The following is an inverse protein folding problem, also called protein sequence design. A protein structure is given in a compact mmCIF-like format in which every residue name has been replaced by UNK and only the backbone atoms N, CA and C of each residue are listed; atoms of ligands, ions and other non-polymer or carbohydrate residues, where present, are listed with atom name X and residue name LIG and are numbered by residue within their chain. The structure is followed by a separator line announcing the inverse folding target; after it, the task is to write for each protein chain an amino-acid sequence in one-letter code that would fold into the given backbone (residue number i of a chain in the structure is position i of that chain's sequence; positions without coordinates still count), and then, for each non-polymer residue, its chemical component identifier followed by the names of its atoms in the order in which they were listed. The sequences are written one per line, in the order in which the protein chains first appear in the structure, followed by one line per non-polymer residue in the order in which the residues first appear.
data_IF_798443454834
#
_entry.id   IF_798443454834
#
_cell.length_a   1.000
_cell.length_b   1.000
_cell.length_c   1.000
_cell.angle_alpha   90.00
_cell.angle_beta   90.00
_cell.angle_gamma   90.00
#
_symmetry.space_group_name_H-M   'P 1'
#
loop_
_entity.id
_entity.type
_entity.pdbx_description
1 polymer ?
#
# COMPACT_ATOMS: atom_id res chain seq x y z
N UNK A 1 -27.58 -28.04 15.42
CA UNK A 1 -26.55 -27.19 16.35
C UNK A 1 -26.01 -25.95 15.84
N UNK A 2 -26.56 -24.89 16.51
CA UNK A 2 -26.32 -23.49 16.30
C UNK A 2 -25.25 -22.74 16.48
N UNK A 3 -24.89 -21.88 15.92
CA UNK A 3 -23.74 -21.59 16.30
C UNK A 3 -23.93 -20.55 17.80
N UNK A 4 -22.69 -20.97 18.54
CA UNK A 4 -22.91 -20.12 19.73
C UNK A 4 -22.79 -18.63 19.43
N UNK A 5 -23.77 -17.92 20.38
CA UNK A 5 -23.25 -16.02 20.32
C UNK A 5 -22.22 -15.88 20.56
N UNK A 6 -21.38 -16.70 20.92
CA UNK A 6 -19.59 -16.18 21.21
C UNK A 6 -18.56 -16.14 20.15
N UNK A 7 -19.29 -16.21 18.82
CA UNK A 7 -17.97 -16.56 17.51
C UNK A 7 -18.56 -14.98 17.12
N UNK A 8 -19.12 -14.15 17.22
CA UNK A 8 -19.19 -12.58 16.79
C UNK A 8 -18.30 -11.76 17.58
N UNK A 9 -17.13 -11.87 17.77
CA UNK A 9 -16.48 -10.59 18.37
C UNK A 9 -16.89 -9.41 17.49
N UNK A 10 -17.39 -8.39 18.26
CA UNK A 10 -18.02 -7.13 17.53
C UNK A 10 -16.52 -6.49 17.07
N UNK A 11 -16.63 -6.19 15.41
CA UNK A 11 -15.65 -5.85 14.46
C UNK A 11 -15.53 -4.31 15.53
N UNK A 12 -14.41 -3.76 15.78
CA UNK A 12 -13.80 -2.21 15.98
C UNK A 12 -14.38 -1.49 14.93
N UNK A 13 -15.33 -0.38 15.19
CA UNK A 13 -15.09 0.58 14.88
C UNK A 13 -14.17 1.15 13.38
N UNK A 14 -12.94 1.02 13.94
CA UNK A 14 -12.21 1.71 13.23
C UNK A 14 -11.42 0.59 11.98
N UNK A 15 -11.91 -0.96 12.19
CA UNK A 15 -11.64 -2.09 10.97
C UNK A 15 -12.55 -1.27 9.90
N UNK A 16 -13.74 -1.26 10.28
CA UNK A 16 -15.13 -0.86 9.04
C UNK A 16 -15.01 0.51 8.46
N UNK A 17 -14.14 1.44 9.23
CA UNK A 17 -13.67 2.96 8.30
C UNK A 17 -12.84 2.36 7.58
N UNK A 18 -12.11 1.66 8.13
CA UNK A 18 -10.17 1.58 7.47
C UNK A 18 -10.55 0.59 6.01
N UNK A 19 -11.58 -0.08 6.10
CA UNK A 19 -12.03 -0.88 5.01
C UNK A 19 -13.18 -0.14 3.93
N UNK A 20 -13.68 0.70 4.16
CA UNK A 20 -14.61 1.79 3.90
C UNK A 20 -14.01 2.52 2.71
N UNK A 21 -12.34 3.21 3.52
CA UNK A 21 -11.89 4.46 3.21
C UNK A 21 -10.93 3.20 1.85
N UNK A 22 -10.19 2.08 2.28
CA UNK A 22 -9.55 1.61 0.99
C UNK A 22 -10.17 0.90 0.13
N UNK A 23 -11.66 0.77 0.05
CA UNK A 23 -12.86 0.54 -1.08
C UNK A 23 -13.10 1.92 -1.77
N UNK A 24 -12.96 2.66 -1.13
CA UNK A 24 -13.05 3.96 -1.56
C UNK A 24 -12.29 4.80 -2.53
N UNK A 25 -10.82 4.22 -1.32
CA UNK A 25 -9.96 4.95 -2.95
C UNK A 25 -9.92 4.08 -4.30
N UNK A 26 -10.24 2.71 -4.05
CA UNK A 26 -10.06 1.74 -5.10
C UNK A 26 -11.46 2.19 -6.20
N UNK A 27 -12.43 2.98 -6.05
CA UNK A 27 -13.67 2.90 -6.44
C UNK A 27 -13.30 4.38 -7.30
N UNK A 28 -12.33 5.26 -6.28
CA UNK A 28 -12.41 6.61 -6.92
C UNK A 28 -11.08 6.45 -7.98
N UNK A 29 -10.23 5.70 -7.63
CA UNK A 29 -8.95 5.14 -8.98
C UNK A 29 -10.16 5.06 -10.33
N UNK A 30 -11.21 3.74 -10.40
CA UNK A 30 -11.33 3.55 -11.09
C UNK A 30 -12.64 4.70 -11.79
N UNK A 31 -13.10 5.68 -11.39
CA UNK A 31 -13.51 6.47 -11.61
C UNK A 31 -12.98 7.81 -12.49
N UNK A 32 -11.60 8.04 -11.68
CA UNK A 32 -10.55 8.99 -12.52
C UNK A 32 -10.56 8.74 -14.03
N UNK A 33 -10.30 7.52 -14.26
CA UNK A 33 -9.72 6.54 -15.55
C UNK A 33 -11.06 6.61 -16.62
N UNK A 34 -12.42 6.94 -16.20
CA UNK A 34 -13.72 7.01 -16.99
C UNK A 34 -13.73 8.26 -17.29
N UNK A 35 -13.82 8.88 -16.47
CA UNK A 35 -13.94 10.57 -16.40
C UNK A 35 -13.07 10.94 -17.56
N UNK A 36 -11.97 10.43 -17.87
CA UNK A 36 -10.67 10.92 -19.14
C UNK A 36 -11.11 10.12 -20.01
N UNK A 37 -11.88 10.25 -21.09
CA UNK A 37 -11.99 9.33 -22.81
C UNK A 37 -10.78 9.32 -23.04
N UNK A 38 -10.46 8.25 -23.29
CA UNK A 38 -9.24 7.68 -24.06
C UNK A 38 -9.46 8.24 -25.85
N UNK A 39 -8.49 8.72 -25.97
CA UNK A 39 -8.49 9.25 -27.80
C UNK A 39 -7.67 8.48 -28.62
N UNK A 40 -6.73 7.55 -28.08
CA UNK A 40 -6.32 6.54 -28.61
C UNK A 40 -6.29 5.36 -28.05
N UNK A 41 -5.46 4.35 -28.81
CA UNK A 41 -5.54 2.83 -27.92
C UNK A 41 -4.35 2.89 -27.05
N UNK A 42 -3.22 3.81 -27.24
CA UNK A 42 -2.20 3.53 -26.26
C UNK A 42 -2.46 4.19 -24.93
N UNK A 43 -3.47 5.05 -24.74
CA UNK A 43 -3.99 5.52 -23.66
C UNK A 43 -4.53 5.14 -23.06
N UNK A 44 -5.85 3.83 -23.57
CA UNK A 44 -6.40 2.82 -23.08
C UNK A 44 -5.54 1.58 -22.16
N UNK A 45 -4.09 1.85 -23.16
CA UNK A 45 -3.17 0.51 -22.62
C UNK A 45 -2.65 1.29 -21.37
N UNK A 46 -2.11 2.35 -21.09
CA UNK A 46 -1.90 3.41 -19.99
C UNK A 46 -2.91 3.36 -19.17
N UNK A 47 -3.76 3.96 -19.06
CA UNK A 47 -5.20 3.51 -18.33
C UNK A 47 -5.44 2.75 -17.69
N UNK A 48 -4.97 1.25 -18.34
CA UNK A 48 -5.66 0.14 -17.80
C UNK A 48 -4.66 -0.43 -16.50
N UNK A 49 -2.65 0.10 -16.87
CA UNK A 49 -1.59 -0.34 -16.64
C UNK A 49 -1.88 0.43 -15.12
N UNK A 50 -2.13 1.73 -15.23
CA UNK A 50 -2.11 3.00 -14.10
C UNK A 50 -3.03 2.54 -13.17
N UNK A 51 -4.73 1.47 -13.62
CA UNK A 51 -5.34 1.53 -12.26
C UNK A 51 -4.86 0.25 -11.93
N UNK A 52 -4.03 -0.93 -13.22
CA UNK A 52 -3.79 -2.07 -11.95
C UNK A 52 -2.89 -1.86 -11.24
N UNK A 53 -1.92 -0.97 -11.49
CA UNK A 53 -0.91 -0.43 -10.10
C UNK A 53 -1.39 0.08 -9.15
N UNK A 54 -2.23 1.53 -9.08
CA UNK A 54 -3.16 1.46 -8.17
C UNK A 54 -4.11 0.51 -7.06
N UNK A 55 -4.24 0.00 -8.09
CA UNK A 55 -5.16 -1.45 -7.56
C UNK A 55 -4.43 -2.11 -6.50
N UNK A 56 -3.27 -2.64 -7.41
CA UNK A 56 -2.04 -3.96 -6.22
C UNK A 56 -1.39 -2.67 -5.18
N UNK A 57 -1.15 -1.92 -5.05
CA UNK A 57 -0.67 -1.08 -4.32
C UNK A 57 -1.79 -1.15 -3.10
N UNK A 58 -3.04 -0.66 -3.23
CA UNK A 58 -4.53 -0.53 -2.08
C UNK A 58 -4.38 -2.12 -1.50
N UNK A 59 -4.49 -2.97 -2.38
CA UNK A 59 -4.95 -4.47 -1.77
C UNK A 59 -4.12 -4.58 -1.27
N UNK A 60 -2.88 -4.73 -2.07
CA UNK A 60 -1.53 -5.23 -0.95
C UNK A 60 -1.56 -4.63 0.12
N UNK A 61 -1.61 -3.08 0.57
CA UNK A 61 -1.47 -2.27 1.60
C UNK A 61 -2.83 -2.81 2.49
N UNK A 62 -4.17 -3.12 1.86
CA UNK A 62 -5.26 -3.36 2.70
C UNK A 62 -5.02 -4.50 3.41
N UNK A 63 -4.61 -5.69 2.63
CA UNK A 63 -4.09 -7.25 3.44
C UNK A 63 -2.98 -7.02 4.61
N UNK A 64 -1.85 -6.31 4.06
CA UNK A 64 -1.35 -6.32 5.27
C UNK A 64 -1.91 -5.55 6.90
N UNK A 65 -2.94 -4.48 6.22
CA UNK A 65 -3.61 -3.38 7.25
C UNK A 65 -4.45 -4.67 7.61
N UNK A 66 -5.06 -5.40 7.00
CA UNK A 66 -6.04 -6.20 7.96
C UNK A 66 -5.28 -7.33 8.55
N UNK A 67 -4.12 -8.02 8.29
CA UNK A 67 -3.35 -9.22 8.62
C UNK A 67 -3.35 -8.55 10.37
N UNK A 68 -2.81 -6.89 10.27
CA UNK A 68 -1.90 -6.85 11.39
C UNK A 68 -2.99 -6.06 12.65
N UNK A 69 -3.78 -5.72 12.03
CA UNK A 69 -5.81 -5.53 13.22
C UNK A 69 -6.13 -6.18 13.71
N UNK A 70 -5.91 -7.68 13.18
CA UNK A 70 -6.93 -8.85 13.24
C UNK A 70 -6.38 -9.27 14.61
N UNK A 71 -4.64 -9.18 15.12
CA UNK A 71 -3.82 -9.58 16.10
C UNK A 71 -3.95 -8.44 16.94
N UNK A 72 -3.99 -6.64 16.87
CA UNK A 72 -3.99 -5.96 17.66
C UNK A 72 -4.68 -6.22 18.88
N UNK A 73 -4.46 -5.92 20.28
CA UNK A 73 -4.89 -6.62 21.32
C UNK A 73 -6.17 -5.15 21.84
N UNK A 74 -5.43 -4.09 21.67
CA UNK A 74 -6.06 -3.09 21.70
C UNK A 74 -6.19 -1.69 21.21
N UNK A 75 -7.09 -0.78 20.72
CA UNK A 75 -7.38 0.41 20.65
C UNK A 75 -6.56 1.36 21.02
N UNK A 76 -4.70 2.24 21.10
CA UNK A 76 -4.51 2.77 21.40
C UNK A 76 -4.46 3.96 21.49
N UNK A 77 -4.42 5.46 21.67
CA UNK A 77 -4.25 6.15 20.76
C UNK A 77 -3.47 6.65 20.27
N UNK A 78 -2.08 5.73 20.08
CA UNK A 78 -0.89 5.56 19.14
C UNK A 78 -1.63 4.62 18.06
N UNK A 79 -1.94 3.59 18.19
CA UNK A 79 -2.27 3.11 16.94
C UNK A 79 -3.72 3.49 16.25
N UNK A 80 -4.59 4.48 17.22
CA UNK A 80 -5.58 5.31 16.41
C UNK A 80 -4.53 6.87 15.35
N UNK A 81 -3.95 6.88 16.01
CA UNK A 81 -3.31 8.23 15.51
C UNK A 81 -2.59 7.56 13.87
N UNK A 82 -1.51 6.46 13.89
CA UNK A 82 -1.02 5.99 12.98
C UNK A 82 -2.42 5.37 11.67
N UNK A 83 -3.16 4.91 12.26
CA UNK A 83 -4.32 4.44 11.59
C UNK A 83 -4.99 5.79 10.70
N UNK A 84 -5.28 6.79 11.38
CA UNK A 84 -5.51 7.84 10.84
C UNK A 84 -4.94 8.42 9.83
N UNK A 85 -3.54 8.56 9.95
CA UNK A 85 -2.25 8.90 8.94
C UNK A 85 -2.25 7.51 8.23
N UNK A 86 -2.65 6.35 7.82
CA UNK A 86 -2.39 5.76 7.02
C UNK A 86 -3.56 5.62 6.11
N UNK A 87 -4.28 5.96 6.87
CA UNK A 87 -5.89 6.25 5.79
C UNK A 87 -5.99 7.53 4.98
N UNK A 88 -5.17 8.58 5.56
CA UNK A 88 -4.54 9.74 4.35
C UNK A 88 -3.96 9.37 3.72
N UNK A 89 -2.91 8.92 3.89
CA UNK A 89 -1.82 8.27 2.54
C UNK A 89 -2.89 7.56 1.49
N UNK A 90 -3.64 6.53 2.00
CA UNK A 90 -4.77 5.61 1.47
C UNK A 90 -5.60 6.53 0.06
N UNK A 91 -5.74 7.20 1.09
CA UNK A 91 -6.69 8.14 0.20
C UNK A 91 -6.00 9.17 -0.62
N UNK A 92 -4.60 9.49 -0.61
CA UNK A 92 -4.15 10.10 -1.46
C UNK A 92 -3.51 9.40 -3.08
N UNK A 93 -2.88 8.08 -2.49
CA UNK A 93 -2.57 7.17 -3.31
C UNK A 93 -3.44 7.59 -4.89
N UNK A 94 -4.86 7.08 -5.08
CA UNK A 94 -5.17 7.73 -6.83
C UNK A 94 -4.91 8.71 -7.26
N UNK A 95 -5.19 9.85 -6.25
CA UNK A 95 -5.02 11.18 -6.73
C UNK A 95 -3.52 11.37 -7.17
N UNK A 96 -2.34 11.15 -6.37
CA UNK A 96 -1.07 11.09 -6.96
C UNK A 96 -0.44 10.12 -8.16
N UNK A 97 -1.09 9.17 -8.53
CA UNK A 97 -0.97 7.87 -9.55
C UNK A 97 -1.31 8.53 -10.63
N UNK A 98 -2.58 8.88 -10.70
CA UNK A 98 -3.44 9.59 -11.91
C UNK A 98 -3.07 11.18 -12.24
N UNK A 99 -1.83 11.90 -11.29
CA UNK A 99 -1.15 13.05 -11.49
C UNK A 99 0.30 12.50 -11.89
N UNK A 100 0.45 11.28 -12.14
CA UNK A 100 1.73 10.98 -12.81
C UNK A 100 1.35 10.59 -14.35
N UNK A 101 0.45 9.33 -14.32
CA UNK A 101 -0.07 9.19 -15.61
C UNK A 101 -0.80 9.73 -16.63
N UNK A 102 -1.80 10.43 -16.15
CA UNK A 102 -2.63 11.26 -16.87
C UNK A 102 -2.40 12.20 -17.34
N UNK A 103 -1.90 13.09 -18.55
CA UNK A 103 -1.80 13.94 -19.28
C UNK A 103 -2.96 14.80 -19.23
N UNK A 104 -2.53 16.05 -18.86
CA UNK A 104 -3.44 17.14 -19.41
C UNK A 104 -3.57 18.08 -20.62
N UNK A 105 -4.47 17.80 -21.31
CA UNK A 105 -4.07 18.74 -22.96
C UNK A 105 -4.18 20.06 -21.95
N UNK A 106 -4.36 20.40 -21.55
CA UNK A 106 -4.64 21.68 -21.43
C UNK A 106 -2.94 22.59 -20.99
N UNK A 107 -2.12 21.73 -20.77
CA UNK A 107 -0.61 22.22 -20.07
C UNK A 107 -0.02 22.06 -20.90
N UNK A 108 1.04 23.25 -21.29
CA UNK A 108 2.35 22.90 -22.23
C UNK A 108 3.27 21.88 -21.91
N UNK A 109 4.00 21.09 -22.55
CA UNK A 109 4.70 19.99 -22.34
C UNK A 109 5.59 20.01 -20.80
N UNK A 110 6.24 21.42 -20.88
CA UNK A 110 7.37 21.75 -19.78
C UNK A 110 6.30 21.78 -18.58
N UNK A 111 5.16 22.39 -18.45
CA UNK A 111 4.22 22.02 -17.23
C UNK A 111 3.69 20.60 -16.98
N UNK A 112 3.27 19.77 -18.05
CA UNK A 112 3.23 18.77 -17.51
C UNK A 112 4.48 18.03 -17.09
N UNK A 113 5.37 17.83 -17.59
CA UNK A 113 6.36 17.22 -17.07
C UNK A 113 6.64 17.69 -15.28
N UNK A 114 6.66 19.05 -14.98
CA UNK A 114 6.76 19.35 -13.79
C UNK A 114 5.65 19.03 -12.79
N UNK A 115 4.58 18.90 -13.65
CA UNK A 115 3.55 18.41 -12.56
C UNK A 115 3.87 16.74 -12.38
N UNK A 116 3.70 15.93 -13.63
CA UNK A 116 4.28 14.58 -13.31
C UNK A 116 5.70 14.06 -12.58
N UNK A 117 6.67 14.66 -12.66
CA UNK A 117 8.36 15.08 -11.84
C UNK A 117 7.87 14.93 -9.85
N UNK A 118 6.72 16.28 -9.68
CA UNK A 118 6.31 16.72 -8.50
C UNK A 118 5.53 15.64 -7.76
N UNK A 119 4.55 15.57 -8.26
CA UNK A 119 3.30 14.17 -8.39
C UNK A 119 4.57 12.47 -8.15
N UNK A 120 5.24 12.05 -8.72
CA UNK A 120 5.82 11.05 -8.83
C UNK A 120 6.55 10.98 -7.32
N UNK A 121 7.05 12.33 -7.18
CA UNK A 121 8.29 12.65 -5.58
C UNK A 121 7.35 12.17 -4.69
N UNK A 122 6.26 12.82 -4.34
CA UNK A 122 4.98 12.79 -3.65
C UNK A 122 4.42 11.47 -3.57
N UNK A 123 4.47 10.77 -4.23
CA UNK A 123 4.06 9.39 -4.77
C UNK A 123 5.14 8.66 -3.76
N UNK A 124 6.25 8.76 -4.13
CA UNK A 124 7.58 8.18 -3.81
C UNK A 124 7.65 7.80 -2.13
N UNK A 125 7.18 9.52 -1.89
CA UNK A 125 7.10 9.53 -0.28
C UNK A 125 6.05 9.11 0.35
N UNK A 126 4.61 8.78 -0.04
CA UNK A 126 3.11 8.69 0.09
C UNK A 126 3.03 6.80 0.45
N UNK A 127 4.16 6.03 -0.77
CA UNK A 127 4.49 4.48 -0.68
C UNK A 127 5.22 4.20 -0.02
N UNK A 128 6.40 5.49 0.46
CA UNK A 128 7.26 5.13 1.89
C UNK A 128 6.33 5.40 2.93
N UNK A 129 5.86 6.05 2.88
CA UNK A 129 5.06 6.62 4.55
C UNK A 129 4.27 5.52 4.73
N UNK A 130 3.65 5.01 3.65
CA UNK A 130 2.44 3.80 3.74
C UNK A 130 2.96 2.65 4.68
N UNK A 131 4.34 2.00 3.85
CA UNK A 131 5.16 0.93 4.43
C UNK A 131 5.93 1.25 5.68
N UNK A 132 5.99 2.25 6.58
CA UNK A 132 6.66 2.73 7.73
C UNK A 132 5.64 2.67 8.58
N UNK A 133 4.18 3.09 8.06
CA UNK A 133 3.27 2.85 8.73
C UNK A 133 2.74 1.62 9.48
N UNK A 134 2.78 0.40 8.12
CA UNK A 134 2.88 -0.69 8.25
C UNK A 134 3.53 -1.34 9.34
N UNK A 135 4.93 -1.21 9.04
CA UNK A 135 6.12 -1.64 9.70
C UNK A 135 5.85 -1.33 11.28
N UNK A 136 4.94 0.10 11.80
CA UNK A 136 5.25 0.49 12.85
C UNK A 136 4.25 -0.31 13.74
N UNK A 137 3.18 -0.62 13.00
CA UNK A 137 2.01 -1.60 13.06
C UNK A 137 2.50 -2.96 13.65
N UNK A 138 3.29 -3.56 12.85
CA UNK A 138 3.80 -4.84 12.97
C UNK A 138 5.19 -4.64 13.84
N UNK A 139 5.51 -3.50 14.31
CA UNK A 139 6.28 -3.37 15.58
C UNK A 139 5.83 -3.24 16.89
N UNK A 140 4.09 -2.73 16.76
CA UNK A 140 3.58 -2.54 18.21
C UNK A 140 3.30 -3.85 18.50
N UNK A 141 2.88 -4.94 17.47
CA UNK A 141 2.69 -6.24 17.85
C UNK A 141 3.34 -7.14 18.63
N UNK A 142 4.50 -6.69 18.00
CA UNK A 142 5.74 -7.53 18.30
C UNK A 142 6.46 -7.42 19.76
N UNK A 143 6.12 -6.19 20.18
CA UNK A 143 6.26 -5.74 21.28
C UNK A 143 5.36 -6.09 22.42
N UNK A 144 3.87 -6.37 22.00
CA UNK A 144 3.09 -6.94 23.10
C UNK A 144 2.71 -8.41 22.54
N UNK A 145 3.18 -8.76 22.04
CA UNK A 145 3.27 -10.58 22.14
C UNK A 145 4.18 -10.73 22.78
N UNK A 146 5.53 -10.10 23.20
CA UNK A 146 6.49 -10.49 23.93
C UNK A 146 5.87 -11.21 25.76
N UNK A 147 4.93 -10.88 25.61
CA UNK A 147 3.61 -10.95 27.20
C UNK A 147 3.04 -12.14 27.33
N UNK A 148 2.43 -13.18 26.04
CA UNK A 148 1.65 -14.11 26.25
C UNK A 148 1.92 -15.31 25.07
N UNK A 149 1.96 -14.86 23.82
CA UNK A 149 1.95 -15.38 22.71
C UNK A 149 3.09 -16.29 22.38
N UNK A 150 3.10 -17.33 21.09
CA UNK A 150 4.07 -18.06 20.72
C UNK A 150 5.27 -17.68 20.05
N UNK A 151 6.30 -17.98 19.98
CA UNK A 151 7.46 -17.54 19.77
C UNK A 151 7.59 -17.24 17.79
N UNK A 152 7.27 -18.69 17.33
CA UNK A 152 6.43 -18.60 15.78
C UNK A 152 6.03 -17.01 15.08
N UNK A 153 4.67 -16.79 15.91
CA UNK A 153 3.97 -15.84 15.60
C UNK A 153 4.87 -14.00 15.67
N UNK A 154 5.67 -13.97 16.77
CA UNK A 154 6.17 -13.22 16.99
C UNK A 154 8.03 -12.35 15.87
N UNK A 155 8.34 -13.87 15.66
CA UNK A 155 9.24 -13.44 14.85
C UNK A 155 8.72 -13.40 13.02
N UNK A 156 7.42 -14.09 12.72
CA UNK A 156 6.64 -13.34 11.59
C UNK A 156 6.43 -12.15 11.41
N UNK A 157 6.29 -11.10 12.77
CA UNK A 157 5.51 -10.18 12.60
C UNK A 157 6.90 -8.93 12.16
N UNK A 158 8.34 -9.61 13.40
CA UNK A 158 9.55 -9.04 13.24
C UNK A 158 10.22 -8.69 11.88
N UNK A 159 9.78 -10.09 11.28
CA UNK A 159 10.29 -10.00 9.50
C UNK A 159 9.35 -9.52 8.78
N UNK A 160 8.26 -9.07 9.21
CA UNK A 160 7.30 -8.72 8.30
C UNK A 160 7.54 -7.01 8.58
N UNK A 161 7.74 -6.18 9.53
CA UNK A 161 8.49 -5.03 10.05
C UNK A 161 9.78 -4.95 9.27
N UNK A 162 10.83 -5.76 9.72
CA UNK A 162 11.55 -5.31 8.85
C UNK A 162 12.17 -5.41 7.53
N UNK A 163 11.18 -5.94 6.22
CA UNK A 163 10.84 -6.28 5.33
C UNK A 163 10.97 -4.91 5.04
N UNK A 164 8.87 -4.58 5.68
CA UNK A 164 8.83 -3.28 5.70
C UNK A 164 9.75 -2.32 5.40
N UNK A 165 10.61 -1.79 6.61
CA UNK A 165 11.56 -0.50 6.34
C UNK A 165 12.36 -1.00 5.25
N UNK A 166 12.90 -2.11 5.10
CA UNK A 166 13.83 -2.05 3.79
C UNK A 166 13.85 -1.90 2.13
N UNK A 167 12.12 -1.91 2.25
CA UNK A 167 11.79 -1.84 1.39
C UNK A 167 11.21 -0.18 1.13
N UNK A 168 10.68 0.56 2.42
CA UNK A 168 10.48 1.69 2.59
C UNK A 168 11.93 2.67 2.38
N UNK A 169 12.81 2.42 3.04
CA UNK A 169 13.76 2.67 2.14
C UNK A 169 14.74 2.77 1.14
N UNK A 170 14.24 1.50 0.72
CA UNK A 170 14.27 1.15 -1.21
C UNK A 170 13.42 2.85 -2.04
N UNK A 171 12.24 2.57 -1.87
CA UNK A 171 11.57 3.46 -1.81
C UNK A 171 11.54 4.69 -2.25
N UNK A 172 12.17 5.20 -1.11
CA UNK A 172 12.38 6.59 -0.47
C UNK A 172 13.97 6.75 -0.98
N UNK A 173 15.07 6.01 -1.60
CA UNK A 173 15.94 6.27 -2.04
C UNK A 173 15.57 6.69 -3.14
N UNK A 174 14.72 6.46 -4.13
CA UNK A 174 14.68 6.16 -5.47
C UNK A 174 14.28 7.99 -6.01
N UNK A 175 14.17 8.46 -4.88
CA UNK A 175 13.84 10.33 -5.06
C UNK A 175 15.06 11.16 -5.46
N UNK A 176 15.94 9.93 -4.85
CA UNK A 176 18.03 10.78 -5.29
C UNK A 176 18.10 11.29 -6.85
N UNK A 177 18.69 12.48 -7.06
CA UNK A 177 18.71 12.73 -8.40
C UNK A 177 18.91 11.86 -9.05
N UNK A 178 20.25 10.93 -9.07
CA UNK A 178 20.76 9.87 -10.09
C UNK A 178 19.60 9.12 -10.80
N UNK A 179 18.53 8.80 -9.90
CA UNK A 179 17.26 8.05 -10.39
C UNK A 179 16.48 8.70 -11.23
N UNK A 180 16.37 9.64 -11.36
CA UNK A 180 15.86 11.13 -12.36
C UNK A 180 16.48 10.62 -13.49
N UNK A 181 17.99 10.56 -13.91
CA UNK A 181 19.00 10.85 -15.28
C UNK A 181 18.77 9.37 -15.59
N UNK A 182 18.27 8.27 -15.01
CA UNK A 182 18.71 7.13 -15.57
C UNK A 182 17.29 6.48 -16.16
N UNK A 183 17.47 6.16 -17.25
CA UNK A 183 16.23 5.17 -18.06
C UNK A 183 16.54 4.06 -18.07
N UNK A 184 15.53 3.39 -18.15
CA UNK A 184 15.34 1.63 -18.65
C UNK A 184 14.12 1.84 -19.26
N UNK A 185 14.23 0.91 -21.13
CA UNK A 185 13.05 1.46 -21.92
C UNK A 185 12.41 2.36 -22.13
N UNK A 186 13.31 3.29 -21.81
CA UNK A 186 12.87 4.53 -22.07
C UNK A 186 11.66 5.31 -20.76
N UNK A 187 11.67 4.76 -19.81
CA UNK A 187 11.11 5.14 -18.49
C UNK A 187 12.19 5.29 -17.46
N UNK A 188 11.59 6.25 -16.63
CA UNK A 188 12.87 6.61 -15.61
C UNK A 188 12.66 5.74 -14.56
N UNK A 189 14.05 5.14 -14.17
CA UNK A 189 14.40 4.04 -13.64
C UNK A 189 13.41 3.78 -12.23
N UNK A 190 13.19 5.51 -11.34
CA UNK A 190 12.39 5.15 -10.33
C UNK A 190 10.82 4.50 -9.99
N UNK A 191 10.52 4.85 -11.20
CA UNK A 191 9.22 3.83 -11.61
C UNK A 191 9.29 2.69 -11.66
N UNK A 192 10.30 1.86 -11.74
CA UNK A 192 10.28 0.67 -11.34
C UNK A 192 10.69 0.10 -10.02
N UNK A 193 10.92 1.20 -9.27
CA UNK A 193 11.50 1.05 -7.63
C UNK A 193 10.07 0.68 -7.31
N UNK A 194 8.89 1.38 -7.96
CA UNK A 194 7.71 1.31 -6.84
C UNK A 194 6.72 -0.14 -7.28
N UNK A 195 7.12 -0.72 -7.88
CA UNK A 195 7.04 -2.21 -8.12
C UNK A 195 7.66 -2.98 -7.50
N UNK A 196 8.65 -2.97 -6.61
CA UNK A 196 9.79 -3.49 -5.75
C UNK A 196 8.76 -4.30 -4.69
N UNK A 197 8.17 -3.46 -3.69
CA UNK A 197 7.61 -4.17 -2.46
C UNK A 197 6.04 -4.72 -2.97
N UNK A 198 5.60 -4.79 -4.11
CA UNK A 198 4.05 -5.72 -4.82
C UNK A 198 4.91 -6.31 -5.19
N UNK A 199 6.12 -6.72 -5.93
CA UNK A 199 7.10 -7.99 -6.54
C UNK A 199 7.46 -8.66 -5.20
N UNK A 200 7.56 -8.03 -4.30
CA UNK A 200 8.60 -8.70 -3.43
C UNK A 200 7.03 -9.19 -2.40
N UNK A 201 5.89 -8.48 -2.30
CA UNK A 201 4.80 -9.38 -1.49
C UNK A 201 4.45 -10.27 -1.91
N UNK A 202 3.76 -10.17 -3.44
CA UNK A 202 3.30 -11.26 -3.89
C UNK A 202 4.12 -12.59 -4.26
N UNK A 203 5.59 -12.73 -4.60
CA UNK A 203 6.16 -13.60 -4.74
C UNK A 203 6.50 -14.07 -3.47
N UNK A 204 6.64 -13.73 -2.16
CA UNK A 204 6.54 -14.14 -0.94
C UNK A 204 5.19 -14.49 -0.73
N UNK A 205 4.63 -14.53 -0.63
CA UNK A 205 2.83 -14.63 -0.76
C UNK A 205 2.92 -16.27 -1.46
N UNK A 206 3.27 -16.05 -2.74
CA UNK A 206 3.59 -17.49 -3.96
C UNK A 206 4.42 -18.69 -3.39
N UNK A 207 5.54 -18.37 -2.42
CA UNK A 207 6.85 -19.09 -2.18
C UNK A 207 6.61 -19.63 -0.91
N UNK A 208 5.39 -18.51 0.20
CA UNK A 208 5.42 -19.25 1.29
C UNK A 208 4.04 -19.13 1.28
N UNK A 209 2.82 -19.77 0.92
CA UNK A 209 1.71 -19.13 0.77
C UNK A 209 1.45 -20.23 1.96
N UNK A 210 0.95 -19.00 2.96
CA UNK A 210 1.10 -19.25 4.59
C UNK A 210 1.07 -21.19 4.86
N UNK A 211 2.29 -21.52 5.38
CA UNK A 211 2.65 -22.52 5.81
C UNK A 211 1.49 -22.82 7.08
N UNK A 212 0.82 -24.13 6.38
CA UNK A 212 0.06 -24.41 7.21
C UNK A 212 0.09 -24.77 8.81
N UNK A 213 -0.33 -23.49 9.61
CA UNK A 213 -0.32 -23.65 11.28
C UNK A 213 -1.72 -23.12 11.51
N UNK A 214 -2.90 -23.59 11.14
CA UNK A 214 -4.14 -24.15 11.19
C UNK A 214 -4.34 -25.31 10.93
N UNK A 215 -3.39 -26.16 11.24
CA UNK A 215 -3.35 -27.77 11.30
C UNK A 215 -3.30 -28.48 12.74
N UNK A 216 -4.42 -28.42 12.94
CA UNK A 216 -4.67 -29.24 14.77
C UNK A 216 -3.71 -28.99 16.00
N UNK A 217 -4.45 -28.57 17.13
CA UNK A 217 -5.11 -29.57 17.89
C UNK A 217 -5.84 -28.59 19.22
#
# INVERSE_FOLDING_TARGET
MEPSLSDRRPRPRIETLADLIFGLSLSIGAIGLIADAPVSSGEINSHILAFGFTFLVLITAWIIYTTYMSVLPAETKSVMFLNVALLLLVALVPYLLNSVELVNPALSPAESSALRNYSSTLFTVDLAGIMVILAAFAHVISLEEKKLVARDLAELFRNGRNRLVVLAVLVAVSIAPQFWEWTLLGVPTRLYVWYVPLVSYWVGRVLRPASRTYRRS
#
